data_IF_657004327288
#
_entry.id   IF_657004327288
#
_cell.length_a   1.000
_cell.length_b   1.000
_cell.length_c   1.000
_cell.angle_alpha   90.00
_cell.angle_beta   90.00
_cell.angle_gamma   90.00
#
_symmetry.space_group_name_H-M   'P 1'
#
loop_
_entity.id
_entity.type
_entity.pdbx_description
1 polymer ?
#
# COMPACT_ATOMS: atom_id res chain seq x y z
N UNK A 1 2.48 -4.94 -8.12
CA UNK A 1 3.90 -4.55 -7.39
C UNK A 1 5.30 -5.26 -8.16
N UNK A 2 5.87 -4.27 -8.72
CA UNK A 2 7.12 -4.69 -9.44
C UNK A 2 8.29 -5.36 -8.45
N UNK A 3 8.90 -6.31 -9.73
CA UNK A 3 10.07 -6.60 -8.97
C UNK A 3 9.65 -7.49 -8.09
N UNK A 4 8.16 -8.11 -7.82
CA UNK A 4 7.85 -9.12 -6.57
C UNK A 4 7.51 -10.42 -7.19
N UNK A 5 7.52 -11.77 -6.59
CA UNK A 5 7.19 -12.97 -6.65
C UNK A 5 5.82 -13.48 -5.59
N UNK A 6 4.69 -13.49 -5.78
CA UNK A 6 3.79 -14.29 -4.52
C UNK A 6 5.06 -15.65 -4.08
N UNK A 7 4.59 -15.85 -2.31
CA UNK A 7 5.00 -16.91 -2.19
C UNK A 7 4.43 -17.44 -1.27
N UNK A 8 3.45 -18.90 -0.77
CA UNK A 8 3.48 -19.53 0.45
C UNK A 8 3.93 -18.66 1.37
N UNK A 9 2.99 -18.67 2.62
CA UNK A 9 3.49 -18.34 3.79
C UNK A 9 4.59 -19.44 4.07
N UNK A 10 4.25 -20.54 4.64
CA UNK A 10 4.72 -21.98 4.82
C UNK A 10 6.02 -21.31 4.27
N UNK A 11 6.21 -21.03 2.59
CA UNK A 11 7.40 -21.13 2.01
C UNK A 11 8.46 -20.29 2.47
N UNK A 12 8.03 -19.01 3.48
CA UNK A 12 8.65 -17.81 4.26
C UNK A 12 9.16 -18.04 5.60
N UNK A 13 7.93 -19.25 6.26
CA UNK A 13 8.71 -19.76 7.64
C UNK A 13 9.90 -20.02 7.02
N UNK A 14 10.13 -21.44 6.33
CA UNK A 14 11.64 -22.26 6.09
C UNK A 14 12.42 -21.72 5.94
N UNK A 15 12.49 -20.85 4.96
CA UNK A 15 13.51 -20.30 4.36
C UNK A 15 13.74 -18.95 4.47
N UNK A 16 13.36 -17.80 5.32
CA UNK A 16 13.71 -16.77 5.67
C UNK A 16 14.40 -16.61 6.95
N UNK A 17 16.09 -16.94 7.03
CA UNK A 17 16.71 -16.60 8.26
C UNK A 17 16.44 -15.26 8.46
N UNK A 18 16.64 -14.21 9.77
CA UNK A 18 16.56 -13.38 10.09
C UNK A 18 17.91 -12.74 9.61
N UNK A 19 18.41 -11.32 8.81
CA UNK A 19 19.62 -10.81 8.96
C UNK A 19 20.06 -10.55 10.25
N UNK A 20 20.64 -11.23 11.09
CA UNK A 20 21.01 -10.21 12.37
C UNK A 20 22.55 -9.53 12.47
N UNK A 21 21.39 -8.31 11.98
CA UNK A 21 22.38 -7.24 11.40
C UNK A 21 22.76 -6.15 12.83
N UNK A 22 22.04 -6.55 13.88
CA UNK A 22 22.18 -5.06 15.71
C UNK A 22 23.88 -5.90 16.13
N UNK A 23 24.14 -4.95 16.78
CA UNK A 23 25.66 -4.74 16.86
C UNK A 23 25.79 -5.22 18.19
N UNK A 24 24.52 -5.67 18.82
CA UNK A 24 24.37 -6.21 20.78
C UNK A 24 23.13 -7.22 20.88
N UNK A 25 23.21 -8.14 19.65
CA UNK A 25 22.84 -9.14 19.55
C UNK A 25 21.24 -9.12 19.79
N UNK A 26 20.72 -8.26 20.05
CA UNK A 26 18.97 -7.95 19.88
C UNK A 26 18.82 -8.76 18.59
N UNK A 27 17.36 -9.58 18.71
CA UNK A 27 16.58 -9.98 17.90
C UNK A 27 15.56 -9.04 17.24
N UNK A 28 16.26 -8.41 15.63
CA UNK A 28 15.21 -8.32 14.47
C UNK A 28 13.75 -8.83 14.88
N UNK A 29 12.45 -8.06 14.67
CA UNK A 29 11.21 -9.12 14.47
C UNK A 29 11.45 -9.23 13.06
N UNK A 30 11.28 -10.61 12.76
CA UNK A 30 11.08 -11.02 11.26
C UNK A 30 9.84 -10.81 10.87
N UNK A 31 9.89 -10.70 9.07
CA UNK A 31 8.70 -10.96 8.50
C UNK A 31 7.80 -11.82 8.82
N UNK A 32 8.03 -12.93 9.27
CA UNK A 32 7.72 -13.71 9.86
C UNK A 32 6.60 -13.36 11.14
N UNK A 33 7.09 -13.12 11.82
CA UNK A 33 6.44 -12.45 13.19
C UNK A 33 5.70 -11.36 13.04
N UNK A 34 6.12 -10.46 12.06
CA UNK A 34 5.70 -9.39 11.70
C UNK A 34 3.93 -9.55 10.98
N UNK A 35 3.79 -10.67 10.26
CA UNK A 35 2.72 -11.05 9.40
C UNK A 35 2.01 -11.57 10.69
N UNK A 36 2.85 -13.13 11.27
CA UNK A 36 1.60 -13.26 12.72
C UNK A 36 1.00 -12.35 13.79
N UNK A 37 1.89 -11.22 13.94
CA UNK A 37 1.04 -10.34 15.19
C UNK A 37 0.17 -9.56 14.70
N UNK A 38 0.06 -9.16 13.07
CA UNK A 38 -0.39 -8.58 12.11
C UNK A 38 -2.01 -9.16 12.66
N UNK A 39 -1.89 -10.71 11.86
CA UNK A 39 -3.04 -11.32 12.33
C UNK A 39 -3.46 -11.47 13.79
N UNK A 40 -2.86 -11.62 14.65
CA UNK A 40 -3.16 -12.10 16.01
C UNK A 40 -4.05 -10.84 16.42
N UNK A 41 -3.27 -9.37 15.99
CA UNK A 41 -3.80 -7.99 16.07
C UNK A 41 -5.21 -7.92 15.55
N UNK A 42 -5.25 -8.74 14.18
CA UNK A 42 -6.55 -8.55 13.40
C UNK A 42 -7.58 -10.10 14.25
N UNK A 43 -7.27 -11.04 14.72
CA UNK A 43 -8.15 -11.44 15.79
C UNK A 43 -8.72 -10.82 16.55
N UNK A 44 -7.67 -10.27 17.11
CA UNK A 44 -8.37 -9.89 18.45
C UNK A 44 -9.63 -8.30 18.12
N UNK A 45 -9.53 -7.33 17.12
CA UNK A 45 -10.11 -6.65 16.53
C UNK A 45 -11.33 -6.93 16.31
N UNK A 46 -11.44 -8.39 15.43
CA UNK A 46 -12.40 -8.90 14.39
C UNK A 46 -12.53 -10.48 14.98
N UNK A 47 -13.15 -10.83 16.47
CA UNK A 47 -12.93 -11.67 17.41
C UNK A 47 -13.96 -12.99 17.31
N UNK A 48 -14.90 -12.73 16.22
CA UNK A 48 -16.46 -13.46 15.67
C UNK A 48 -15.84 -13.67 14.06
N UNK A 49 -14.99 -13.12 13.40
CA UNK A 49 -14.52 -13.34 12.07
C UNK A 49 -13.59 -14.24 11.60
N UNK A 50 -13.75 -14.85 10.42
CA UNK A 50 -13.02 -15.40 9.88
C UNK A 50 -11.82 -14.99 9.09
N UNK A 51 -10.68 -15.04 9.14
CA UNK A 51 -9.33 -14.51 8.85
C UNK A 51 -9.06 -15.43 7.67
N UNK A 52 -8.87 -14.93 6.54
CA UNK A 52 -7.68 -15.85 5.95
C UNK A 52 -6.38 -16.05 5.64
N UNK A 53 -5.99 -16.95 4.87
CA UNK A 53 -4.34 -17.19 5.22
C UNK A 53 -3.68 -15.61 4.44
N UNK A 54 -2.12 -15.14 5.13
CA UNK A 54 -2.14 -14.34 4.17
C UNK A 54 -1.36 -14.59 2.98
N UNK A 55 -2.06 -13.86 1.99
CA UNK A 55 -1.26 -13.49 1.14
C UNK A 55 0.23 -12.74 1.00
N UNK A 56 1.16 -13.26 0.76
CA UNK A 56 2.44 -12.74 0.75
C UNK A 56 2.99 -12.46 -0.57
N UNK A 57 3.61 -11.36 -0.64
CA UNK A 57 4.87 -10.91 -1.55
C UNK A 57 5.68 -10.57 -1.43
N UNK A 58 7.04 -11.10 -1.67
CA UNK A 58 8.29 -10.68 -1.55
C UNK A 58 9.25 -10.12 -3.11
N UNK A 59 10.08 -9.29 -3.01
CA UNK A 59 11.29 -8.97 -3.58
C UNK A 59 12.12 -10.00 -3.58
N UNK A 60 13.22 -9.52 -4.28
CA UNK A 60 14.81 -10.65 -4.59
C UNK A 60 15.11 -11.13 -2.97
N UNK A 61 15.51 -12.04 -2.73
CA UNK A 61 15.92 -12.80 -1.44
C UNK A 61 17.66 -12.34 -1.66
N UNK A 62 17.86 -11.41 -0.56
CA UNK A 62 19.66 -11.45 0.08
C UNK A 62 20.31 -12.34 0.60
N UNK A 63 20.94 -13.32 0.19
CA UNK A 63 22.07 -14.18 0.55
C UNK A 63 23.30 -13.26 1.34
N UNK A 64 23.31 -14.17 2.59
CA UNK A 64 24.05 -13.04 3.16
C UNK A 64 24.93 -14.04 4.90
N UNK A 65 25.70 -13.61 5.92
CA UNK A 65 25.91 -14.33 6.79
C UNK A 65 25.78 -14.30 7.75
N UNK A 66 25.94 -14.97 9.01
CA UNK A 66 25.75 -14.88 10.43
C UNK A 66 26.95 -13.97 10.86
N UNK A 67 26.51 -12.96 11.80
CA UNK A 67 27.59 -12.26 12.49
C UNK A 67 28.97 -12.67 12.58
N UNK A 68 29.76 -13.54 13.13
CA UNK A 68 30.55 -14.45 13.69
C UNK A 68 31.25 -14.96 12.36
N UNK A 69 30.62 -14.99 11.39
CA UNK A 69 31.20 -15.19 9.76
C UNK A 69 31.69 -14.48 9.01
N UNK A 70 31.28 -13.01 9.28
CA UNK A 70 31.52 -11.70 8.27
C UNK A 70 32.78 -11.32 7.62
N UNK A 71 33.83 -11.98 8.11
CA UNK A 71 35.24 -12.30 8.17
C UNK A 71 35.52 -13.30 7.21
N UNK A 72 34.31 -14.54 7.23
CA UNK A 72 35.16 -15.47 6.00
C UNK A 72 34.74 -15.93 4.74
N UNK A 73 35.47 -15.72 3.81
CA UNK A 73 35.19 -16.14 2.49
C UNK A 73 34.09 -16.41 2.07
N UNK A 74 33.52 -16.35 1.58
CA UNK A 74 31.89 -17.12 1.05
C UNK A 74 32.03 -19.06 0.63
N UNK A 75 33.21 -19.20 0.03
CA UNK A 75 33.89 -20.23 -0.49
C UNK A 75 33.36 -21.41 1.12
N UNK A 76 34.21 -20.36 1.69
CA UNK A 76 33.94 -21.02 3.39
C UNK A 76 32.99 -21.10 4.44
N UNK A 77 31.98 -21.00 3.93
CA UNK A 77 30.79 -20.72 4.84
C UNK A 77 30.65 -21.93 4.85
N UNK A 78 29.63 -22.30 6.03
CA UNK A 78 29.10 -23.60 6.28
C UNK A 78 28.00 -23.24 6.22
N UNK A 79 26.71 -24.40 5.72
CA UNK A 79 25.56 -24.44 5.86
C UNK A 79 24.57 -23.14 6.67
N UNK A 80 24.80 -23.21 8.20
CA UNK A 80 24.39 -22.98 9.21
C UNK A 80 24.79 -21.71 9.16
N UNK A 81 26.09 -21.16 8.73
CA UNK A 81 26.22 -19.49 8.42
C UNK A 81 25.69 -18.41 7.87
N UNK A 82 25.70 -19.37 6.56
CA UNK A 82 24.82 -18.57 5.14
C UNK A 82 23.31 -17.73 5.98
N UNK A 83 22.51 -16.99 5.58
CA UNK A 83 21.63 -16.13 5.76
C UNK A 83 20.95 -15.79 4.34
N UNK A 84 19.68 -16.20 4.30
CA UNK A 84 18.71 -15.81 3.09
C UNK A 84 17.55 -14.93 3.50
N UNK A 85 17.63 -13.85 3.16
CA UNK A 85 16.25 -12.88 3.73
C UNK A 85 15.92 -12.53 2.42
N UNK A 86 14.34 -11.76 2.26
CA UNK A 86 13.67 -11.14 1.60
C UNK A 86 14.15 -9.86 1.84
N UNK A 87 14.68 -8.36 1.27
CA UNK A 87 14.80 -7.41 1.37
C UNK A 87 13.56 -6.28 1.88
N UNK A 88 12.26 -6.90 1.01
CA UNK A 88 10.69 -6.31 0.98
C UNK A 88 9.90 -7.02 1.05
N UNK A 89 8.89 -7.32 2.04
CA UNK A 89 7.93 -7.78 2.18
C UNK A 89 6.76 -7.14 2.44
N UNK A 90 5.36 -7.54 1.39
CA UNK A 90 4.09 -7.16 1.61
C UNK A 90 3.24 -8.04 1.82
N UNK A 91 2.37 -7.87 2.43
CA UNK A 91 1.27 -9.46 2.93
C UNK A 91 0.30 -8.71 3.10
N UNK A 92 -1.11 -9.39 3.00
CA UNK A 92 -2.47 -9.00 3.27
C UNK A 92 -3.13 -10.09 3.65
N UNK A 93 -3.86 -10.02 4.89
CA UNK A 93 -5.20 -11.18 5.24
C UNK A 93 -6.02 -10.10 4.73
N UNK A 94 -7.57 -11.09 4.35
CA UNK A 94 -8.67 -10.83 4.05
C UNK A 94 -9.52 -11.42 5.16
N UNK A 95 -10.88 -10.54 5.14
CA UNK A 95 -11.66 -11.02 6.14
C UNK A 95 -13.36 -10.86 5.36
N UNK A 96 -13.45 -11.73 5.06
CA UNK A 96 -14.86 -12.07 3.94
C UNK A 96 -15.84 -11.53 4.67
N UNK A 97 -16.25 -12.02 5.72
CA UNK A 97 -17.48 -11.11 6.50
C UNK A 97 -17.97 -9.85 6.26
N UNK A 98 -17.02 -9.23 6.45
CA UNK A 98 -17.34 -7.38 5.67
C UNK A 98 -17.14 -7.78 4.03
N UNK A 99 -17.91 -7.67 3.51
CA UNK A 99 -18.60 -8.06 1.96
C UNK A 99 -19.67 -6.90 2.04
N UNK A 100 -18.83 -5.77 0.86
CA UNK A 100 -19.43 -4.83 0.67
C UNK A 100 -19.53 -4.64 -0.87
N UNK A 101 -20.69 -4.07 -1.47
CA UNK A 101 -20.81 -3.02 -2.88
C UNK A 101 -20.31 -1.45 -3.35
N UNK A 102 -20.06 -1.67 -4.20
CA UNK A 102 -19.82 -0.18 -4.31
C UNK A 102 -19.48 0.08 -6.23
N UNK A 103 -20.84 0.69 -6.78
CA UNK A 103 -20.72 0.89 -7.99
C UNK A 103 -20.99 -0.78 -8.72
N UNK A 104 -21.55 -1.48 -8.20
CA UNK A 104 -21.39 -2.98 -8.66
C UNK A 104 -19.73 -3.52 -8.29
N UNK A 105 -19.12 -3.18 -7.98
CA UNK A 105 -17.92 -3.65 -7.77
C UNK A 105 -17.82 -4.43 -6.40
N UNK A 106 -17.84 -5.21 -5.89
CA UNK A 106 -17.37 -6.10 -4.65
C UNK A 106 -16.26 -5.70 -3.92
N UNK A 107 -16.83 -5.46 -2.66
CA UNK A 107 -15.27 -5.22 -2.13
C UNK A 107 -15.14 -5.75 -0.49
N UNK A 108 -13.85 -6.71 -0.11
CA UNK A 108 -13.87 -6.85 0.74
C UNK A 108 -12.99 -6.29 1.91
N UNK A 109 -13.36 -6.24 3.44
CA UNK A 109 -12.19 -5.82 4.47
C UNK A 109 -11.07 -6.53 4.03
N UNK A 110 -9.68 -5.98 4.59
CA UNK A 110 -8.31 -7.08 4.27
C UNK A 110 -7.69 -5.57 5.49
N UNK A 111 -6.75 -6.41 5.79
CA UNK A 111 -5.64 -5.83 6.79
C UNK A 111 -4.59 -6.21 6.51
N UNK A 112 -3.22 -6.03 6.84
CA UNK A 112 -1.78 -5.88 6.43
C UNK A 112 -1.10 -5.21 6.59
N UNK A 113 0.14 -5.57 5.79
CA UNK A 113 1.80 -4.54 6.34
C UNK A 113 2.45 -4.27 4.99
N UNK A 114 3.63 -3.85 5.02
CA UNK A 114 4.59 -3.82 4.45
C UNK A 114 6.31 -3.51 5.06
N UNK A 115 6.81 -4.08 5.31
CA UNK A 115 8.50 -3.91 5.57
C UNK A 115 9.60 -4.02 4.78
N UNK A 116 10.38 -3.33 4.84
CA UNK A 116 11.09 -3.02 3.45
C UNK A 116 12.37 -2.40 4.43
N UNK A 117 13.50 -3.52 4.52
CA UNK A 117 14.95 -3.76 4.73
C UNK A 117 15.68 -2.14 5.02
N UNK A 118 15.90 -2.32 3.30
CA UNK A 118 16.75 -0.95 2.70
C UNK A 118 16.18 0.62 3.08
N UNK A 119 15.01 0.38 4.18
CA UNK A 119 14.53 1.89 4.58
C UNK A 119 14.99 2.11 6.24
N UNK A 120 15.53 0.48 6.64
CA UNK A 120 15.69 0.65 7.84
C UNK A 120 17.66 0.99 8.26
N UNK A 121 18.33 1.73 9.41
CA UNK A 121 19.19 1.80 9.50
C UNK A 121 19.91 0.61 10.41
N UNK A 122 20.02 -0.62 9.85
CA UNK A 122 19.65 -2.11 10.92
C UNK A 122 21.45 -1.82 11.06
N UNK A 123 22.36 -1.16 11.24
CA UNK A 123 23.39 -0.94 11.82
C UNK A 123 23.48 0.07 13.34
N UNK A 124 22.39 0.77 13.38
CA UNK A 124 22.60 1.68 14.37
C UNK A 124 21.98 0.74 15.81
N UNK A 125 22.78 1.18 17.05
CA UNK A 125 22.15 1.07 18.40
C UNK A 125 20.77 1.36 19.42
N UNK A 126 20.42 0.22 19.00
CA UNK A 126 18.86 0.53 19.65
C UNK A 126 17.58 1.35 18.77
N UNK A 127 17.75 1.18 17.55
CA UNK A 127 17.07 1.93 16.72
C UNK A 127 15.83 1.43 16.86
N UNK A 128 14.37 1.88 16.85
CA UNK A 128 12.92 1.63 16.93
C UNK A 128 13.03 0.97 15.41
N UNK A 129 12.33 -0.58 15.13
CA UNK A 129 12.35 -1.07 13.75
C UNK A 129 10.91 -0.47 12.88
N UNK A 130 10.92 -0.44 11.79
CA UNK A 130 9.94 0.78 10.97
C UNK A 130 8.96 -0.57 10.79
N UNK A 131 7.82 -0.14 10.50
CA UNK A 131 6.73 -1.42 9.97
C UNK A 131 5.27 0.06 9.29
N UNK A 132 5.28 -0.55 8.05
CA UNK A 132 3.58 0.40 7.92
C UNK A 132 3.20 -0.81 7.50
N UNK A 133 1.95 -0.49 8.61
CA UNK A 133 -0.01 -1.16 8.84
C UNK A 133 -0.79 -0.98 8.03
N UNK A 134 -1.79 -1.51 7.66
CA UNK A 134 -3.12 -0.64 6.99
C UNK A 134 -4.42 -2.11 7.22
N UNK A 135 -5.02 -1.03 7.30
CA UNK A 135 -6.65 -1.63 7.03
C UNK A 135 -7.30 -1.15 6.02
N UNK A 136 -8.12 -1.42 5.18
CA UNK A 136 -9.05 -0.65 4.04
C UNK A 136 -9.68 -1.96 3.30
N UNK A 137 -10.42 -1.97 2.10
CA UNK A 137 -11.12 -2.40 1.15
C UNK A 137 -10.40 -3.08 0.16
N UNK A 138 -10.04 -3.80 -0.10
CA UNK A 138 -10.09 -4.98 -1.46
C UNK A 138 -10.91 -4.79 -2.54
N UNK A 139 -11.15 -4.53 -3.76
CA UNK A 139 -11.71 -4.92 -4.87
C UNK A 139 -11.57 -6.05 -5.34
N UNK A 140 -12.68 -6.49 -5.52
CA UNK A 140 -12.68 -7.92 -6.29
C UNK A 140 -12.14 -8.16 -8.08
N UNK A 141 -12.52 -7.26 -8.43
CA UNK A 141 -12.87 -7.10 -9.64
C UNK A 141 -11.02 -6.57 -10.48
N UNK A 142 -10.11 -5.98 -9.57
CA UNK A 142 -9.14 -5.37 -10.06
C UNK A 142 -7.75 -5.52 -8.92
N UNK A 143 -8.54 -6.30 -7.93
CA UNK A 143 -7.30 -6.32 -6.61
C UNK A 143 -7.14 -5.41 -6.27
N UNK A 144 -7.24 -4.39 -6.20
CA UNK A 144 -6.74 -3.05 -5.68
C UNK A 144 -7.29 -2.50 -4.40
N UNK A 145 -5.97 -2.01 -3.64
CA UNK A 145 -6.16 -2.03 -2.23
C UNK A 145 -7.09 -0.67 -2.19
N UNK A 146 -8.71 -0.24 -1.10
CA UNK A 146 -8.66 0.52 -1.16
C UNK A 146 -8.46 1.26 0.09
N UNK A 147 -7.00 2.09 0.68
CA UNK A 147 -7.12 2.39 1.98
C UNK A 147 -6.73 3.81 2.16
N UNK A 148 -7.13 4.54 3.12
CA UNK A 148 -7.60 5.77 3.46
C UNK A 148 -6.19 6.14 4.53
N UNK A 149 -6.26 7.34 4.93
CA UNK A 149 -5.40 7.91 5.73
C UNK A 149 -5.59 7.74 7.27
N UNK A 150 -6.80 7.03 7.52
CA UNK A 150 -7.12 6.79 8.86
C UNK A 150 -6.63 5.41 9.29
N UNK A 151 -7.11 4.52 8.02
CA UNK A 151 -6.53 3.47 8.49
C UNK A 151 -4.86 2.86 7.62
N UNK A 152 -4.21 3.96 7.77
CA UNK A 152 -3.09 3.71 7.40
C UNK A 152 -1.83 4.23 8.42
N UNK A 153 -0.97 3.66 8.36
CA UNK A 153 0.58 3.92 9.62
C UNK A 153 1.67 3.44 8.58
N UNK A 154 2.52 4.83 8.18
CA UNK A 154 2.99 4.96 7.32
C UNK A 154 4.85 4.81 8.05
N UNK A 155 4.94 4.97 9.23
CA UNK A 155 5.64 5.02 9.72
C UNK A 155 5.86 4.16 11.53
N UNK A 156 5.25 3.39 11.36
CA UNK A 156 5.10 2.92 12.90
C UNK A 156 6.65 2.14 13.31
N UNK A 157 6.97 2.81 14.73
CA UNK A 157 8.08 2.53 15.06
C UNK A 157 7.99 1.92 16.65
N UNK A 158 8.48 0.63 16.54
CA UNK A 158 8.28 -0.25 17.67
C UNK A 158 9.75 -0.98 18.06
N UNK A 159 10.25 -1.23 19.11
CA UNK A 159 11.35 -1.60 19.83
C UNK A 159 10.87 -3.38 20.23
N UNK A 160 9.64 -3.75 20.46
CA UNK A 160 8.95 -5.25 21.06
C UNK A 160 8.33 -5.49 20.12
N UNK A 161 7.92 -6.58 19.56
CA UNK A 161 6.33 -7.26 19.24
C UNK A 161 5.23 -7.24 19.90
N UNK A 162 5.20 -6.99 21.11
CA UNK A 162 4.22 -6.64 21.95
C UNK A 162 3.65 -4.94 21.95
N UNK A 163 4.41 -4.33 21.93
CA UNK A 163 4.55 -2.86 21.33
C UNK A 163 3.73 -2.70 19.99
N UNK A 164 4.37 -3.52 18.63
CA UNK A 164 3.90 -3.51 17.65
C UNK A 164 2.70 -4.49 17.38
N UNK A 165 1.89 -5.11 18.40
CA UNK A 165 0.71 -6.33 18.59
C UNK A 165 -0.31 -4.62 19.24
N UNK A 166 0.31 -4.19 19.92
CA UNK A 166 -0.69 -3.07 20.59
C UNK A 166 -1.13 -1.86 19.96
N UNK A 167 -0.07 -1.46 18.76
CA UNK A 167 -0.14 -0.28 18.03
C UNK A 167 -0.92 -0.39 16.56
N UNK A 168 -0.65 -2.06 16.45
CA UNK A 168 -1.69 -2.27 15.47
C UNK A 168 -3.35 -3.01 15.30
N UNK A 169 -2.89 -3.70 16.75
CA UNK A 169 -4.09 -3.31 17.65
C UNK A 169 -5.43 -2.06 17.25
N UNK A 170 -4.93 -1.23 17.85
CA UNK A 170 -5.03 0.09 18.07
C UNK A 170 -5.91 1.12 16.95
N UNK A 171 -4.87 0.49 15.73
CA UNK A 171 -4.74 1.13 14.79
C UNK A 171 -6.62 0.47 13.95
N UNK A 172 -6.09 -1.03 13.89
CA UNK A 172 -7.61 -1.58 13.49
C UNK A 172 -9.10 -1.36 14.77
N UNK A 173 -8.58 -1.07 15.81
CA UNK A 173 -10.25 -1.08 16.57
C UNK A 173 -10.57 0.69 16.35
N UNK A 174 -9.78 1.47 16.02
CA UNK A 174 -10.14 2.84 15.74
C UNK A 174 -10.54 3.53 14.17
N UNK A 175 -10.29 2.19 13.33
CA UNK A 175 -10.91 2.28 12.05
C UNK A 175 -12.01 2.32 11.68
N UNK A 176 -13.05 3.37 11.44
CA UNK A 176 -14.37 3.54 10.60
C UNK A 176 -14.14 2.36 9.50
N UNK A 177 -14.55 1.71 9.21
CA UNK A 177 -14.79 1.14 8.09
C UNK A 177 -16.01 1.49 7.41
N UNK A 178 -17.10 2.07 7.77
CA UNK A 178 -18.65 2.45 7.74
C UNK A 178 -18.12 3.69 6.73
N UNK A 179 -17.51 4.43 7.06
CA UNK A 179 -16.67 6.14 6.59
C UNK A 179 -15.91 5.91 5.79
N UNK A 180 -15.17 5.31 5.39
CA UNK A 180 -14.63 4.50 4.30
C UNK A 180 -15.36 4.25 3.34
N UNK A 181 -16.40 3.43 3.96
CA UNK A 181 -16.85 2.79 2.73
C UNK A 181 -17.94 4.21 2.27
N UNK A 182 -18.58 4.76 3.13
CA UNK A 182 -19.31 5.57 2.11
C UNK A 182 -18.59 6.99 1.20
N UNK A 183 -17.08 7.07 1.73
CA UNK A 183 -15.89 7.85 0.80
C UNK A 183 -16.20 7.03 -0.51
N UNK A 184 -15.84 6.14 -0.61
CA UNK A 184 -15.90 5.39 -1.67
C UNK A 184 -17.09 5.23 -2.53
N UNK A 185 -18.27 4.97 -1.76
CA UNK A 185 -19.45 5.35 -2.25
C UNK A 185 -19.63 6.44 -3.27
N UNK A 186 -19.46 7.56 -2.36
CA UNK A 186 -19.58 9.39 -2.47
C UNK A 186 -18.61 9.28 -4.09
N UNK A 187 -17.27 8.84 -4.47
CA UNK A 187 -16.75 8.83 -5.87
C UNK A 187 -17.62 8.22 -6.98
N UNK A 188 -18.44 7.42 -6.54
CA UNK A 188 -19.76 6.97 -7.93
C UNK A 188 -20.49 8.00 -8.59
N UNK A 189 -21.04 9.03 -7.34
CA UNK A 189 -22.03 9.88 -7.55
C UNK A 189 -21.36 10.62 -8.56
N UNK A 190 -19.93 11.10 -8.70
CA UNK A 190 -19.60 12.06 -9.41
C UNK A 190 -18.48 11.82 -10.51
N UNK A 191 -17.92 12.42 -11.27
CA UNK A 191 -17.56 12.40 -12.58
C UNK A 191 -17.10 13.36 -13.28
N UNK A 192 -15.92 13.38 -14.07
CA UNK A 192 -15.55 14.39 -15.05
C UNK A 192 -16.14 13.75 -16.82
N UNK A 193 -15.65 14.81 -17.29
CA UNK A 193 -15.88 14.15 -18.92
C UNK A 193 -14.75 14.32 -19.88
N UNK A 194 -14.50 13.74 -20.51
CA UNK A 194 -13.36 13.87 -21.32
C UNK A 194 -12.46 14.86 -21.38
N UNK A 195 -13.03 16.20 -21.54
CA UNK A 195 -12.20 17.42 -21.27
C UNK A 195 -11.51 17.97 -20.63
N UNK A 196 -11.96 17.11 -19.02
CA UNK A 196 -12.01 17.64 -18.19
C UNK A 196 -10.50 16.38 -17.48
N UNK A 197 -11.10 15.45 -18.14
CA UNK A 197 -10.15 14.01 -17.61
C UNK A 197 -8.42 14.87 -18.62
N UNK A 198 -8.76 15.25 -19.75
CA UNK A 198 -7.99 15.67 -20.65
C UNK A 198 -6.88 16.79 -19.73
N UNK A 199 -7.52 17.67 -19.34
CA UNK A 199 -6.96 18.76 -18.81
C UNK A 199 -6.07 18.34 -17.29
N UNK A 200 -7.20 17.39 -16.66
CA UNK A 200 -6.75 17.08 -15.27
C UNK A 200 -5.27 15.84 -15.83
N UNK A 201 -5.04 15.53 -16.57
CA UNK A 201 -3.74 14.66 -17.23
C UNK A 201 -2.77 15.51 -17.68
N UNK A 202 -2.99 16.98 -18.56
CA UNK A 202 -2.25 17.71 -18.76
C UNK A 202 -1.56 18.55 -17.42
N UNK A 203 -2.39 18.84 -16.46
CA UNK A 203 -2.02 19.27 -15.28
C UNK A 203 -1.13 18.17 -14.58
N UNK A 204 -1.37 17.04 -14.42
CA UNK A 204 -0.81 16.41 -13.77
C UNK A 204 0.67 16.10 -14.60
N UNK A 205 0.74 15.76 -15.69
CA UNK A 205 2.09 15.66 -16.51
C UNK A 205 2.84 17.78 -16.02
N UNK A 206 2.45 18.50 -15.65
CA UNK A 206 2.79 19.89 -15.63
C UNK A 206 3.55 19.83 -14.29
N UNK A 207 2.41 19.39 -13.06
CA UNK A 207 3.34 19.89 -11.30
C UNK A 207 4.34 19.47 -11.48
N UNK A 208 5.36 18.43 -11.87
CA UNK A 208 7.01 18.49 -11.78
C UNK A 208 7.02 19.66 -11.78
N UNK A 209 6.96 20.48 -12.96
CA UNK A 209 8.02 21.52 -13.06
C UNK A 209 7.59 22.94 -12.16
N UNK A 210 6.25 22.91 -12.07
CA UNK A 210 5.76 23.99 -10.76
C UNK A 210 7.10 24.03 -9.74
N UNK A 211 7.42 25.63 -10.06
CA UNK A 211 8.32 25.95 -8.52
C UNK A 211 7.67 25.53 -7.67
N UNK A 212 8.46 25.89 -6.21
CA UNK A 212 8.13 25.39 -4.77
C UNK A 212 6.96 26.20 -4.43
N UNK A 213 6.76 27.25 -4.79
CA UNK A 213 5.73 28.12 -4.24
C UNK A 213 4.29 28.16 -5.44
N UNK A 214 3.94 27.81 -6.73
CA UNK A 214 3.58 27.27 -6.88
C UNK A 214 2.81 26.37 -6.76
N UNK A 215 3.43 25.15 -6.02
CA UNK A 215 2.97 24.25 -5.62
C UNK A 215 2.09 23.98 -4.66
N UNK A 216 2.51 25.33 -3.65
CA UNK A 216 1.45 25.60 -2.26
C UNK A 216 0.30 25.42 -2.40
N UNK A 217 -0.54 24.64 -1.96
CA UNK A 217 -2.11 24.30 -2.06
C UNK A 217 -2.59 23.51 -2.67
N UNK A 218 -1.44 23.23 -4.21
CA UNK A 218 -2.00 21.97 -5.30
C UNK A 218 -2.02 20.68 -4.52
N UNK A 219 -2.45 19.76 -4.28
CA UNK A 219 -2.37 18.33 -3.89
C UNK A 219 -1.37 17.76 -5.20
N UNK A 220 -0.59 16.83 -4.50
CA UNK A 220 0.08 15.81 -5.45
C UNK A 220 -0.24 15.16 -5.50
N UNK A 221 -0.19 14.46 -6.70
CA UNK A 221 -0.45 12.87 -7.09
C UNK A 221 0.39 12.11 -7.47
N UNK A 222 1.10 11.12 -6.51
CA UNK A 222 2.52 10.41 -6.46
C UNK A 222 2.22 9.31 -7.79
N UNK A 223 1.99 9.58 -9.12
CA UNK A 223 2.23 8.68 -9.85
C UNK A 223 3.20 9.20 -10.89
N UNK A 224 3.85 8.44 -11.02
CA UNK A 224 4.95 8.95 -12.74
C UNK A 224 4.36 8.89 -13.77
N UNK A 225 5.60 9.25 -14.70
CA UNK A 225 4.84 9.18 -16.30
C UNK A 225 4.76 8.17 -16.80
N UNK A 226 5.31 6.67 -16.41
CA UNK A 226 4.50 5.96 -17.01
C UNK A 226 3.69 5.32 -16.42
N UNK A 227 3.22 5.63 -15.60
CA UNK A 227 1.75 5.31 -14.36
C UNK A 227 0.68 6.23 -14.81
N UNK A 228 1.16 7.58 -15.34
CA UNK A 228 -0.43 8.36 -16.07
C UNK A 228 -0.78 8.00 -17.49
N UNK A 229 0.42 7.66 -18.31
CA UNK A 229 0.30 7.06 -19.37
C UNK A 229 -0.20 5.26 -19.06
N UNK A 230 -0.33 4.79 -18.18
CA UNK A 230 -1.06 3.99 -18.08
C UNK A 230 -3.01 4.23 -17.51
N UNK A 231 -3.07 4.89 -16.40
CA UNK A 231 -4.16 5.70 -16.34
C UNK A 231 -4.94 6.11 -17.82
N UNK A 232 -4.09 6.81 -18.84
CA UNK A 232 -4.72 7.51 -19.92
C UNK A 232 -5.34 6.18 -20.41
N UNK A 233 -4.30 5.47 -21.18
CA UNK A 233 -4.47 3.94 -21.88
C UNK A 233 -5.98 3.62 -21.42
N UNK A 234 -5.72 3.09 -20.11
CA UNK A 234 -7.02 2.57 -19.16
C UNK A 234 -8.14 3.14 -19.39
N UNK A 235 -8.37 4.37 -19.15
CA UNK A 235 -9.42 5.47 -19.57
C UNK A 235 -9.99 4.85 -20.83
N UNK A 236 -9.44 4.37 -21.74
CA UNK A 236 -10.01 3.90 -22.96
C UNK A 236 -10.29 2.47 -22.82
N UNK A 237 -9.66 1.62 -22.67
CA UNK A 237 -9.17 0.48 -22.85
C UNK A 237 -9.60 -1.31 -21.55
N UNK A 238 -9.40 -0.29 -20.45
CA UNK A 238 -10.00 -0.97 -18.94
C UNK A 238 -11.88 -1.34 -19.45
N UNK A 239 -11.33 -2.87 -19.29
CA UNK A 239 -13.01 -3.58 -19.44
C UNK A 239 -13.53 -3.18 -18.14
N UNK A 240 -13.08 -2.81 -16.96
CA UNK A 240 -14.32 -2.63 -15.88
C UNK A 240 -14.54 -1.04 -15.47
N UNK A 241 -13.23 -0.67 -15.58
CA UNK A 241 -13.10 1.13 -14.97
C UNK A 241 -12.97 2.25 -16.46
N UNK A 242 -13.06 1.33 -17.78
CA UNK A 242 -12.97 2.51 -18.92
C UNK A 242 -14.50 3.51 -18.72
N UNK A 243 -14.02 4.81 -19.44
CA UNK A 243 -14.97 6.12 -19.87
C UNK A 243 -16.31 5.30 -20.04
N UNK A 244 -17.47 5.90 -20.55
CA UNK A 244 -18.53 5.26 -21.01
C UNK A 244 -18.55 5.86 -22.34
N UNK A 245 -19.76 5.95 -23.17
CA UNK A 245 -19.37 6.07 -24.47
C UNK A 245 -19.84 7.43 -25.16
N UNK A 246 -19.80 8.12 -24.12
CA UNK A 246 -19.87 9.50 -24.29
C UNK A 246 -18.87 10.54 -23.65
N UNK A 247 -17.90 9.79 -23.33
CA UNK A 247 -16.30 10.21 -22.27
C UNK A 247 -16.44 10.46 -20.85
N UNK A 248 -17.61 10.11 -20.18
CA UNK A 248 -17.53 10.07 -19.00
C UNK A 248 -16.81 9.05 -17.95
N UNK A 249 -16.13 9.73 -17.42
CA UNK A 249 -15.50 8.23 -16.47
C UNK A 249 -16.17 9.27 -14.54
N UNK A 250 -16.73 8.28 -14.18
CA UNK A 250 -16.64 8.33 -12.57
C UNK A 250 -15.77 8.44 -11.62
N UNK A 251 -15.32 8.96 -10.65
CA UNK A 251 -14.39 9.53 -9.82
C UNK A 251 -14.23 7.85 -9.07
N UNK A 252 -14.69 7.44 -8.74
CA UNK A 252 -14.82 5.45 -8.54
C UNK A 252 -13.65 4.83 -9.68
N UNK A 253 -14.81 4.85 -10.85
CA UNK A 253 -13.72 4.40 -12.01
C UNK A 253 -12.16 5.15 -12.32
N UNK A 254 -12.15 6.31 -12.15
CA UNK A 254 -11.24 6.76 -12.01
C UNK A 254 -9.70 6.65 -11.01
N UNK A 255 -10.35 6.48 -9.96
CA UNK A 255 -10.05 5.89 -8.59
C UNK A 255 -9.15 4.52 -8.86
N UNK A 256 -10.07 3.64 -9.58
CA UNK A 256 -9.37 2.12 -9.78
C UNK A 256 -8.44 2.04 -10.69
N UNK A 257 -8.02 3.12 -11.59
CA UNK A 257 -7.31 3.61 -13.32
C UNK A 257 -6.32 3.77 -12.04
N UNK A 258 -6.27 4.92 -11.15
CA UNK A 258 -4.93 5.28 -10.49
C UNK A 258 -4.51 3.93 -9.50
N UNK A 259 -5.40 3.59 -8.86
CA UNK A 259 -4.68 2.13 -8.03
C UNK A 259 -4.29 0.77 -8.99
N UNK A 260 -4.77 0.78 -9.62
CA UNK A 260 -4.45 -0.03 -10.79
C UNK A 260 -2.99 0.14 -11.58
N UNK A 261 -3.05 1.57 -12.05
CA UNK A 261 -0.81 1.94 -12.67
C UNK A 261 0.01 2.13 -11.16
N UNK A 262 -0.66 2.17 -9.87
CA UNK A 262 -0.08 1.68 -9.03
C UNK A 262 0.75 0.44 -8.67
N UNK A 263 0.01 -0.13 -9.33
CA UNK A 263 0.57 -1.90 -9.18
C UNK A 263 1.91 -2.11 -9.65
N UNK A 264 2.56 -1.25 -10.96
CA UNK A 264 3.75 -0.85 -11.26
C UNK A 264 4.75 -0.48 -10.34
N UNK A 265 4.10 0.08 -9.11
CA UNK A 265 5.10 0.19 -8.05
C UNK A 265 5.82 -0.32 -7.25
N UNK A 266 6.96 -0.36 -6.56
CA UNK A 266 7.97 -1.00 -5.35
C UNK A 266 7.18 -0.87 -4.50
N UNK A 267 7.34 -1.80 -3.49
CA UNK A 267 6.47 -2.60 -2.51
C UNK A 267 6.72 -1.52 -1.16
N UNK A 268 8.02 -1.07 -1.18
CA UNK A 268 7.94 0.21 -0.62
C UNK A 268 7.11 1.71 -0.56
N UNK A 269 7.06 1.73 -1.40
CA UNK A 269 6.05 2.69 -2.06
C UNK A 269 4.44 2.89 -1.95
N UNK A 270 4.02 1.51 -2.58
CA UNK A 270 2.69 1.13 -2.87
C UNK A 270 2.03 1.81 -1.77
N UNK A 271 1.90 0.95 -1.18
CA UNK A 271 0.63 2.27 -0.04
C UNK A 271 0.40 3.34 0.12
N UNK A 272 1.40 3.71 0.45
CA UNK A 272 1.87 5.71 0.57
C UNK A 272 1.04 6.00 -0.66
N UNK A 273 1.12 5.95 -2.14
CA UNK A 273 0.50 6.48 -3.61
C UNK A 273 -0.79 5.88 -3.72
N UNK A 274 -1.03 4.37 -2.81
CA UNK A 274 -2.34 4.08 -2.78
C UNK A 274 -3.31 4.52 -1.77
N UNK A 275 -2.60 5.01 -0.92
CA UNK A 275 -3.43 6.15 0.20
C UNK A 275 -3.43 7.47 -0.63
N UNK A 276 -2.49 7.97 -1.03
CA UNK A 276 -2.37 9.26 -2.04
C UNK A 276 -3.65 9.06 -2.87
N UNK A 277 -3.61 8.32 -3.69
CA UNK A 277 -4.74 8.11 -4.98
C UNK A 277 -5.82 8.33 -4.26
N UNK A 278 -6.09 7.77 -2.91
CA UNK A 278 -7.80 8.04 -2.36
C UNK A 278 -7.47 9.46 -2.10
N UNK A 279 -6.47 10.19 -1.00
CA UNK A 279 -6.74 11.68 -0.96
C UNK A 279 -6.75 12.28 -1.97
N UNK A 280 -6.48 12.30 -3.28
CA UNK A 280 -6.72 12.66 -4.48
C UNK A 280 -7.90 13.17 -4.93
N UNK A 281 -8.37 11.63 -5.24
CA UNK A 281 -9.77 11.48 -5.56
C UNK A 281 -10.38 12.50 -4.50
N UNK A 282 -10.64 12.37 -3.64
CA UNK A 282 -11.64 12.72 -2.08
C UNK A 282 -11.14 14.99 -2.57
N UNK A 283 -10.17 14.86 -2.91
CA UNK A 283 -9.84 16.43 -3.77
C UNK A 283 -11.01 16.80 -4.93
N UNK A 284 -10.38 15.54 -5.96
CA UNK A 284 -11.84 15.58 -6.62
C UNK A 284 -12.82 15.85 -6.54
N UNK A 285 -13.48 15.14 -5.55
CA UNK A 285 -14.81 15.26 -5.26
C UNK A 285 -15.05 16.07 -4.68
N UNK A 286 -14.43 16.91 -3.61
CA UNK A 286 -14.84 18.12 -2.94
C UNK A 286 -14.94 19.14 -3.82
N UNK A 287 -13.82 19.20 -5.14
CA UNK A 287 -14.08 20.48 -5.71
C UNK A 287 -15.62 20.40 -6.83
N UNK A 288 -15.67 18.86 -7.19
CA UNK A 288 -17.22 18.96 -7.95
C UNK A 288 -18.41 18.71 -7.24
N UNK A 289 -18.22 19.24 -6.48
CA UNK A 289 -19.02 19.00 -5.20
C UNK A 289 -19.96 20.20 -4.48
N UNK A 290 -18.96 21.24 -4.27
CA UNK A 290 -18.99 22.49 -3.79
C UNK A 290 -18.47 23.59 -5.30
N UNK A 291 -18.25 22.96 -6.01
CA UNK A 291 -17.65 24.14 -7.40
C UNK A 291 -16.26 24.86 -6.69
N UNK A 292 -15.60 24.74 -5.70
CA UNK A 292 -14.31 25.32 -5.47
C UNK A 292 -13.35 25.09 -6.41
N UNK A 293 -12.65 26.23 -6.67
CA UNK A 293 -11.17 26.24 -7.28
C UNK A 293 -10.34 25.01 -6.99
N UNK A 294 -10.41 23.76 -8.09
CA UNK A 294 -9.05 23.39 -7.89
C UNK A 294 -8.39 23.52 -9.41
N UNK A 295 -6.99 23.66 -8.85
CA UNK A 295 -5.86 24.07 -10.09
C UNK A 295 -6.14 22.72 -11.39
N UNK A 296 -6.55 21.63 -11.00
CA UNK A 296 -6.79 20.56 -12.17
C UNK A 296 -7.74 20.54 -12.79
N UNK A 297 -8.69 21.02 -12.68
CA UNK A 297 -10.15 21.28 -13.34
C UNK A 297 -10.64 22.40 -13.77
N UNK A 298 -10.88 23.05 -12.91
CA UNK A 298 -10.96 24.59 -13.25
C UNK A 298 -9.99 25.06 -14.13
N UNK A 299 -10.75 26.14 -15.27
CA UNK A 299 -10.38 27.15 -16.19
C UNK A 299 -10.36 28.34 -15.30
N UNK A 300 -9.29 28.85 -15.42
CA UNK A 300 -9.28 30.37 -14.74
C UNK A 300 -10.21 31.71 -15.63
#
# INVERSE_FOLDING_TARGET
MANTQSIPYQLLKQKCTIPVFAKDNESTISHQEFIDIVGDAASLAFPNERILDPAVRVSHPIKGRIPSAVAKPANELREHEKTIYYERMAFVYEIPSFDETVNGNRLSLTVGGVRAYNLENLYGRKIEERFRVFIGWKNWVCINLCVSTDGFQSDLRVRTTQELLNRVFQLFALFNAQKHLNTLRSLADYGVNEHQFAQLIGRLRMYPFLTSREKLGIPALELGDSQVNTVIRDYYKDTSFCRDSVGNISLWKLYNLLTGANKSSYIDTFLDRTVNALSFAQVLLNSLKTGQYLWYLNEQ
#
